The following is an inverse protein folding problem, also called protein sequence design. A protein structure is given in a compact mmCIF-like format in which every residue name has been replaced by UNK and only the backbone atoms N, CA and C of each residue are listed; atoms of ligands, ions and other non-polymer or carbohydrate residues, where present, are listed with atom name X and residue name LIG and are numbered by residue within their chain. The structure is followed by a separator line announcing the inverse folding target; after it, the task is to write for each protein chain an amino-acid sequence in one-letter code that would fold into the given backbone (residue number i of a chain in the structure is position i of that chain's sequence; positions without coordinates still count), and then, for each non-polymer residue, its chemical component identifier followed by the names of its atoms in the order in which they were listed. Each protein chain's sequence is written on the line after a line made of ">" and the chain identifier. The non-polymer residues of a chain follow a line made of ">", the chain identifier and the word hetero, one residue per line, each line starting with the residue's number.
data_IF_205515441045
#
_entry.id   IF_205515441045
#
_cell.length_a   1.000
_cell.length_b   1.000
_cell.length_c   1.000
_cell.angle_alpha   90.00
_cell.angle_beta   90.00
_cell.angle_gamma   90.00
#
_symmetry.space_group_name_H-M   'P 1'
#
loop_
_entity.id
_entity.type
_entity.pdbx_description
1 polymer ?
#
# COMPACT_ATOMS: atom_id res chain seq x y z
N UNK A 1 8.53 -16.31 -2.83
CA UNK A 1 9.29 -18.07 -2.66
C UNK A 1 8.59 -18.94 -1.84
N UNK A 2 7.80 -18.70 -0.95
CA UNK A 2 6.67 -19.58 0.12
C UNK A 2 5.82 -20.23 -1.22
N UNK A 3 5.38 -19.36 -1.90
CA UNK A 3 4.12 -19.86 -3.20
C UNK A 3 4.77 -20.68 -3.90
N UNK A 4 5.76 -20.39 -4.62
CA UNK A 4 6.48 -21.00 -5.43
C UNK A 4 6.81 -22.58 -4.72
N UNK A 5 7.54 -22.29 -3.49
CA UNK A 5 8.39 -23.62 -3.09
C UNK A 5 7.31 -24.58 -2.91
N UNK A 6 6.33 -24.26 -2.00
CA UNK A 6 4.36 -25.47 -1.59
C UNK A 6 3.67 -25.62 -3.76
N UNK A 7 4.16 -25.13 -4.26
CA UNK A 7 3.96 -25.77 -5.61
C UNK A 7 5.20 -26.44 -6.60
N UNK A 8 6.34 -26.38 -5.92
CA UNK A 8 6.99 -27.32 -6.39
C UNK A 8 7.26 -28.59 -5.93
N UNK A 9 7.05 -28.66 -4.76
CA UNK A 9 6.94 -29.45 -3.55
C UNK A 9 5.03 -30.47 -3.78
N UNK A 10 4.64 -30.32 -4.97
CA UNK A 10 3.39 -30.85 -4.64
C UNK A 10 2.21 -30.42 -4.21
N UNK A 11 2.53 -29.47 -3.29
CA UNK A 11 1.23 -28.83 -1.95
C UNK A 11 0.77 -28.10 -2.87
N UNK A 12 -0.89 -28.25 -3.81
CA UNK A 12 -0.86 -27.03 -3.78
C UNK A 12 -2.08 -26.20 -2.79
N UNK A 13 -2.30 -27.14 -2.11
CA UNK A 13 -3.32 -26.56 -0.85
C UNK A 13 -2.45 -25.39 0.08
N UNK A 14 -1.24 -25.90 0.38
CA UNK A 14 -0.31 -24.75 0.99
C UNK A 14 0.15 -23.21 0.08
N UNK A 15 0.28 -23.47 -1.15
CA UNK A 15 0.38 -22.75 -1.84
C UNK A 15 -0.42 -21.84 -1.94
N UNK A 16 -2.04 -21.91 -1.98
CA UNK A 16 -2.88 -21.31 -1.66
C UNK A 16 -3.14 -20.99 -0.45
N UNK A 17 -3.19 -20.84 0.67
CA UNK A 17 -2.72 -20.87 2.05
C UNK A 17 -1.81 -19.51 2.23
N UNK A 18 -0.76 -19.49 1.42
CA UNK A 18 0.43 -19.10 1.15
C UNK A 18 -0.47 -17.60 0.66
N UNK A 19 -0.67 -17.48 -0.18
CA UNK A 19 -1.30 -16.71 -1.19
C UNK A 19 -2.12 -15.49 -0.37
N UNK A 20 -2.79 -16.08 0.11
CA UNK A 20 -4.11 -15.63 1.09
C UNK A 20 -3.27 -14.96 2.26
N UNK A 21 -2.83 -15.46 2.72
CA UNK A 21 -1.95 -14.91 3.98
C UNK A 21 -1.37 -13.83 3.54
N UNK A 22 -0.42 -13.86 2.09
CA UNK A 22 0.20 -12.10 1.54
C UNK A 22 -1.02 -11.59 1.10
N UNK A 23 -1.70 -11.40 0.41
CA UNK A 23 -3.29 -10.99 0.44
C UNK A 23 -3.65 -9.76 1.56
N UNK A 24 -3.99 -10.74 2.42
CA UNK A 24 -4.26 -10.19 3.64
C UNK A 24 -3.03 -9.26 4.52
N UNK A 25 -1.91 -9.86 4.71
CA UNK A 25 -1.10 -8.67 4.96
C UNK A 25 -0.86 -7.46 4.31
N UNK A 26 -1.24 -7.67 3.08
CA UNK A 26 -0.80 -6.68 1.73
C UNK A 26 -1.95 -5.54 1.80
N UNK A 27 -2.65 -6.06 2.35
CA UNK A 27 -4.32 -5.48 2.12
C UNK A 27 -4.36 -4.61 3.44
N UNK A 28 -3.55 -5.17 4.39
CA UNK A 28 -3.70 -4.11 6.02
C UNK A 28 -2.98 -3.41 5.97
N UNK A 29 -1.69 -3.79 5.32
CA UNK A 29 -0.13 -2.65 5.67
C UNK A 29 -0.76 -1.54 4.90
N UNK A 30 -1.17 -1.71 3.30
CA UNK A 30 -1.72 -0.76 2.01
C UNK A 30 -2.60 0.43 3.06
N UNK A 31 -4.00 -0.77 3.69
CA UNK A 31 -4.28 0.11 4.75
C UNK A 31 -3.83 1.18 5.75
N UNK A 32 -2.91 0.76 6.24
CA UNK A 32 -2.32 1.57 7.28
C UNK A 32 -1.58 2.68 6.88
N UNK A 33 -1.02 2.08 5.82
CA UNK A 33 -0.32 3.42 4.67
C UNK A 33 -1.03 4.60 4.28
N UNK A 34 -2.29 4.23 3.61
CA UNK A 34 -3.28 5.19 3.08
C UNK A 34 -3.19 5.70 4.31
N UNK A 35 -3.96 5.36 4.98
CA UNK A 35 -4.61 5.95 6.48
C UNK A 35 -3.29 7.28 7.22
N UNK A 36 -2.80 6.43 7.19
CA UNK A 36 -1.11 7.34 8.16
C UNK A 36 -0.62 8.47 6.70
N UNK A 37 -0.32 8.52 5.62
CA UNK A 37 -0.71 9.37 4.37
C UNK A 37 -1.67 10.65 4.50
N UNK A 38 -2.83 10.00 4.43
CA UNK A 38 -4.33 10.77 4.34
C UNK A 38 -4.30 11.74 6.45
N UNK A 39 -3.73 11.19 7.16
CA UNK A 39 -3.74 11.86 8.51
C UNK A 39 -2.38 13.21 8.23
N UNK A 40 -1.62 12.75 7.70
CA UNK A 40 -0.61 13.69 8.27
C UNK A 40 -0.57 14.57 6.79
N UNK A 41 -1.74 14.43 6.10
CA UNK A 41 -1.97 15.84 4.79
C UNK A 41 -1.27 16.83 4.80
N UNK A 42 -1.97 17.41 6.06
CA UNK A 42 -1.88 19.08 6.35
C UNK A 42 -0.27 19.50 6.82
N UNK A 43 0.55 18.36 7.01
CA UNK A 43 1.99 18.42 8.26
C UNK A 43 2.79 18.36 6.59
N UNK A 44 2.42 17.46 5.75
CA UNK A 44 3.52 17.03 4.81
C UNK A 44 4.05 17.74 3.55
N UNK A 45 3.09 18.69 3.29
CA UNK A 45 3.52 20.10 2.50
C UNK A 45 4.71 21.10 3.44
N UNK A 46 4.34 20.93 4.30
CA UNK A 46 5.46 22.04 5.21
C UNK A 46 6.83 21.19 5.18
N UNK A 47 7.15 19.90 5.30
CA UNK A 47 8.48 19.27 5.11
C UNK A 47 9.62 19.53 4.44
N UNK A 48 8.88 20.17 2.74
CA UNK A 48 9.22 20.18 1.55
C UNK A 48 9.31 21.52 1.04
N UNK A 49 8.08 22.32 1.56
CA UNK A 49 7.25 23.66 0.96
C UNK A 49 7.66 24.54 2.09
N UNK A 50 7.87 26.06 2.54
CA UNK A 50 7.19 27.21 3.56
C UNK A 50 6.46 27.84 3.04
N UNK A 51 6.44 27.91 1.57
CA UNK A 51 5.06 28.30 0.34
C UNK A 51 4.28 27.26 1.19
N UNK A 52 3.17 28.31 1.62
CA UNK A 52 1.56 27.74 2.17
C UNK A 52 1.26 27.00 0.92
N UNK A 53 0.86 28.01 0.06
CA UNK A 53 -0.35 27.46 -1.45
C UNK A 53 0.28 26.49 -1.79
N UNK A 54 1.83 26.08 -1.69
CA UNK A 54 2.00 24.46 -2.14
C UNK A 54 1.63 23.59 -1.51
N UNK A 55 1.67 24.31 0.22
CA UNK A 55 1.79 23.11 1.37
C UNK A 55 0.26 22.58 1.22
N UNK A 56 -0.63 23.58 0.98
CA UNK A 56 -2.26 23.41 0.93
C UNK A 56 -2.49 22.42 -0.45
N UNK A 57 -1.69 23.22 -1.55
CA UNK A 57 -2.27 21.74 -2.82
C UNK A 57 -1.38 20.66 -2.64
N UNK A 58 -0.40 20.28 -2.00
CA UNK A 58 -0.13 18.59 -1.63
C UNK A 58 -0.83 17.97 -0.75
N UNK A 59 -1.43 19.10 0.39
CA UNK A 59 -2.60 18.45 1.34
C UNK A 59 -4.04 17.91 0.75
N UNK A 60 -4.21 18.73 -0.58
CA UNK A 60 -5.72 18.47 -1.16
C UNK A 60 -5.09 16.92 -2.66
N UNK A 61 -4.01 16.70 -3.08
CA UNK A 61 -3.50 15.82 -3.74
C UNK A 61 -3.12 14.22 -3.16
N UNK A 62 -2.70 14.87 -1.43
CA UNK A 62 -2.57 13.65 -1.41
C UNK A 62 -3.36 12.13 -0.83
N UNK A 63 -5.05 12.11 -0.85
CA UNK A 63 -5.89 11.29 -0.69
C UNK A 63 -5.74 10.98 -2.04
N UNK A 64 -5.74 11.64 -2.95
CA UNK A 64 -5.22 10.42 -4.39
C UNK A 64 -4.11 9.81 -4.25
N UNK A 65 -3.18 10.49 -4.20
CA UNK A 65 -2.15 9.28 -3.45
C UNK A 65 -2.32 8.22 -3.06
N UNK A 66 -2.81 8.51 -1.76
CA UNK A 66 -3.24 7.38 -0.73
C UNK A 66 -3.96 6.10 -1.70
N UNK A 67 -5.36 6.82 -2.44
CA UNK A 67 -5.71 5.89 -3.04
C UNK A 67 -4.98 4.95 -4.31
N UNK A 68 -4.11 5.22 -5.10
CA UNK A 68 -3.10 4.89 -5.80
C UNK A 68 -2.22 4.27 -5.00
N UNK A 69 -1.60 4.37 -4.20
CA UNK A 69 -1.12 3.64 -3.02
C UNK A 69 -1.68 2.36 -3.02
N UNK A 70 -2.53 2.41 -2.53
CA UNK A 70 -3.72 1.41 -1.97
C UNK A 70 -3.98 0.34 -3.43
N UNK A 71 -4.15 0.68 -4.41
CA UNK A 71 -4.37 -0.01 -5.83
C UNK A 71 -3.02 -0.60 -5.98
N UNK A 72 -2.14 0.15 -6.07
CA UNK A 72 -0.53 -0.73 -6.27
C UNK A 72 -0.30 -2.06 -5.86
N UNK A 73 -0.84 -1.57 -4.61
CA UNK A 73 -0.19 -2.32 -3.28
C UNK A 73 -0.92 -3.50 -3.92
N UNK A 74 -2.49 -3.70 -4.42
CA UNK A 74 -2.99 -4.46 -4.47
C UNK A 74 -2.53 -5.13 -5.87
N UNK A 75 -1.99 -4.64 -6.79
CA UNK A 75 -1.98 -4.81 -8.17
C UNK A 75 -0.37 -5.43 -7.91
N UNK A 76 0.19 -5.56 -7.15
CA UNK A 76 1.63 -5.45 -7.30
C UNK A 76 1.82 -7.47 -6.65
N UNK A 77 0.91 -7.43 -5.78
CA UNK A 77 0.68 -9.28 -5.52
C UNK A 77 -0.20 -9.83 -6.35
N UNK A 78 -0.86 -9.42 -7.26
CA UNK A 78 -1.52 -10.20 -8.42
C UNK A 78 -0.90 -10.69 -9.95
N UNK A 79 0.24 -9.77 -9.73
CA UNK A 79 1.01 -9.82 -11.38
C UNK A 79 1.99 -10.58 -10.97
#
# INVERSE_FOLDING_TARGET
>A
TRVANELGAGRPQAARMAVRIVLLLVIIEATVVSMTIIFIRGVWGYAFSNDKEVAEHVADIMPLLALTDFADAIGCVLS
#
